data_IF_127140825878
#
_entry.id   IF_127140825878
#
_cell.length_a   1.000
_cell.length_b   1.000
_cell.length_c   1.000
_cell.angle_alpha   90.00
_cell.angle_beta   90.00
_cell.angle_gamma   90.00
#
_symmetry.space_group_name_H-M   'P 1'
#
loop_
_entity.id
_entity.type
_entity.pdbx_description
1 polymer ?
#
# COMPACT_ATOMS: atom_id res chain seq x y z
N UNK A 1 22.48 18.13 15.41
CA UNK A 1 21.87 17.97 14.19
C UNK A 1 21.07 16.47 13.73
N UNK A 2 20.73 16.03 14.71
CA UNK A 2 20.16 14.60 14.70
C UNK A 2 18.26 14.61 14.53
N UNK A 3 17.51 15.72 15.26
CA UNK A 3 16.08 15.68 15.41
C UNK A 3 15.56 16.16 13.79
N UNK A 4 16.50 16.98 13.54
CA UNK A 4 15.64 17.79 11.87
C UNK A 4 15.83 16.23 10.72
N UNK A 5 17.21 15.52 11.00
CA UNK A 5 16.87 14.41 10.35
C UNK A 5 16.07 13.36 10.43
N UNK A 6 15.97 12.85 11.54
CA UNK A 6 15.01 12.05 11.88
C UNK A 6 13.31 12.32 11.91
N UNK A 7 13.00 13.58 12.51
CA UNK A 7 11.89 14.41 11.82
C UNK A 7 11.80 14.28 10.12
N UNK A 8 12.60 14.33 8.84
CA UNK A 8 12.47 14.32 7.66
C UNK A 8 13.03 12.97 7.43
N UNK A 9 13.29 11.92 7.76
CA UNK A 9 13.21 10.43 7.69
C UNK A 9 11.58 10.16 8.06
N UNK A 10 11.17 10.41 9.08
CA UNK A 10 9.61 9.70 9.62
C UNK A 10 8.51 10.76 8.26
N UNK A 11 8.89 12.11 8.02
CA UNK A 11 8.39 12.36 7.08
C UNK A 11 7.89 11.58 5.55
N UNK A 12 9.01 10.94 5.29
CA UNK A 12 9.04 10.19 4.02
C UNK A 12 9.02 8.78 4.18
N UNK A 13 8.60 8.21 5.48
CA UNK A 13 9.01 7.01 5.77
C UNK A 13 8.07 5.99 4.88
N UNK A 14 8.09 5.35 4.34
CA UNK A 14 7.13 4.30 3.80
C UNK A 14 6.14 3.97 4.56
N UNK A 15 5.18 3.72 4.58
CA UNK A 15 3.70 3.70 5.60
C UNK A 15 4.38 2.20 6.08
N UNK A 16 3.41 1.49 6.82
CA UNK A 16 3.42 0.28 7.46
C UNK A 16 2.20 -0.52 6.67
N UNK A 17 2.48 -1.98 6.83
CA UNK A 17 1.57 -3.05 5.81
C UNK A 17 -0.05 -2.54 6.10
N UNK A 18 -0.52 -2.02 6.95
CA UNK A 18 -2.04 -1.87 7.78
C UNK A 18 -2.28 -0.40 6.95
N UNK A 19 -1.61 0.75 7.95
CA UNK A 19 -1.78 1.97 6.79
C UNK A 19 -2.00 2.09 5.54
N UNK A 20 -0.88 1.40 4.56
CA UNK A 20 -1.29 1.35 3.50
C UNK A 20 -2.38 0.90 2.16
N UNK A 21 -2.24 -0.63 3.31
CA UNK A 21 -3.84 -1.64 3.20
C UNK A 21 -5.29 -0.31 3.13
N UNK A 22 -5.18 0.35 4.55
CA UNK A 22 -5.81 1.32 4.42
C UNK A 22 -6.43 1.96 3.69
N UNK A 23 -4.83 3.00 3.45
CA UNK A 23 -5.33 3.85 2.93
C UNK A 23 -5.66 3.33 1.23
N UNK A 24 -5.60 2.31 0.91
CA UNK A 24 -5.73 2.03 -0.33
C UNK A 24 -7.21 1.19 -0.55
N UNK A 25 -8.02 0.98 0.49
CA UNK A 25 -9.34 0.49 1.04
C UNK A 25 -10.43 1.75 0.80
N UNK A 26 -9.77 2.63 1.56
CA UNK A 26 -10.34 4.10 1.83
C UNK A 26 -10.41 4.67 -0.01
N UNK A 27 -9.91 4.52 -0.56
CA UNK A 27 -9.99 5.16 -1.92
C UNK A 27 -11.35 5.27 -2.70
N UNK A 28 -11.96 4.10 -2.83
CA UNK A 28 -13.36 3.67 -3.60
C UNK A 28 -14.19 3.96 -2.39
N UNK A 29 -14.25 4.80 -1.39
CA UNK A 29 -15.45 5.18 -0.56
C UNK A 29 -14.65 6.96 -0.74
N UNK A 30 -14.08 7.58 -0.70
CA UNK A 30 -13.18 8.65 -1.30
C UNK A 30 -14.35 8.98 -2.38
N UNK A 31 -13.61 8.07 -3.85
CA UNK A 31 -14.20 8.30 -4.68
C UNK A 31 -15.57 8.18 -5.31
N UNK A 32 -16.88 7.29 -3.92
CA UNK A 32 -17.94 7.01 -4.37
C UNK A 32 -18.86 8.50 -3.61
N UNK A 33 -17.76 9.10 -2.80
CA UNK A 33 -18.36 10.35 -2.16
C UNK A 33 -18.40 11.49 -3.40
N UNK A 34 -16.96 11.42 -3.84
CA UNK A 34 -16.90 12.99 -4.83
C UNK A 34 -17.81 12.01 -5.41
N UNK A 35 -18.04 11.11 -6.63
CA UNK A 35 -19.56 11.00 -7.55
C UNK A 35 -20.28 11.36 -7.07
N UNK A 36 -21.09 11.60 -5.68
CA UNK A 36 -22.22 12.02 -4.87
C UNK A 36 -22.20 13.64 -5.27
N UNK A 37 -21.09 14.30 -5.04
CA UNK A 37 -21.07 15.39 -4.77
C UNK A 37 -21.20 15.95 -5.92
N UNK A 38 -20.76 15.67 -7.14
CA UNK A 38 -20.59 15.87 -8.27
C UNK A 38 -20.90 14.97 -9.50
N UNK A 39 -22.22 15.32 -9.57
CA UNK A 39 -23.36 14.58 -10.38
C UNK A 39 -23.09 15.04 -11.58
N UNK A 40 -22.93 16.16 -11.97
CA UNK A 40 -22.63 17.01 -13.19
C UNK A 40 -21.28 16.35 -14.21
N UNK A 41 -20.54 15.32 -13.53
CA UNK A 41 -19.67 14.97 -14.16
C UNK A 41 -20.23 14.00 -15.11
N UNK A 42 -21.01 13.08 -14.83
CA UNK A 42 -21.88 12.39 -15.65
C UNK A 42 -22.64 13.07 -16.79
N UNK A 43 -23.34 14.09 -16.94
CA UNK A 43 -23.64 15.13 -17.71
C UNK A 43 -22.81 15.45 -18.83
N UNK A 44 -21.58 16.14 -18.24
CA UNK A 44 -19.97 16.24 -19.22
C UNK A 44 -19.74 15.17 -19.76
N UNK A 45 -19.80 14.30 -19.40
CA UNK A 45 -19.04 13.08 -20.22
C UNK A 45 -20.01 12.80 -20.95
N UNK A 46 -21.58 12.43 -20.93
CA UNK A 46 -22.73 11.90 -21.59
C UNK A 46 -22.83 13.14 -22.89
N UNK A 47 -22.81 14.60 -22.69
CA UNK A 47 -23.05 15.26 -23.45
C UNK A 47 -21.32 15.27 -24.55
N UNK A 48 -20.33 15.29 -24.10
CA UNK A 48 -19.17 15.62 -24.89
C UNK A 48 -18.96 14.37 -25.74
N UNK A 49 -19.51 13.15 -24.95
CA UNK A 49 -18.87 11.87 -25.58
C UNK A 49 -20.33 11.41 -26.41
N UNK A 50 -21.52 11.78 -26.43
CA UNK A 50 -22.96 11.08 -26.95
C UNK A 50 -23.12 10.02 -26.22
N UNK A 51 -23.06 9.31 -24.99
CA UNK A 51 -22.94 8.19 -24.43
C UNK A 51 -24.02 8.57 -23.29
N UNK A 52 -25.47 7.99 -23.29
CA UNK A 52 -25.72 8.00 -21.73
C UNK A 52 -25.32 7.32 -20.48
N UNK A 53 -24.33 8.05 -19.86
CA UNK A 53 -24.10 7.37 -18.89
C UNK A 53 -24.40 7.90 -17.19
N UNK A 54 -24.74 7.40 -16.55
CA UNK A 54 -25.13 7.59 -15.28
C UNK A 54 -23.84 7.21 -13.95
N UNK A 55 -23.96 8.32 -13.36
CA UNK A 55 -22.86 8.16 -12.13
C UNK A 55 -22.61 6.65 -11.87
N UNK A 56 -23.41 6.54 -11.90
CA UNK A 56 -22.95 4.68 -11.18
C UNK A 56 -22.46 4.07 -12.36
N UNK A 57 -21.98 4.45 -13.19
CA UNK A 57 -21.49 3.64 -14.51
C UNK A 57 -20.33 4.29 -14.68
N UNK A 58 -20.12 5.44 -14.46
CA UNK A 58 -18.58 6.84 -14.11
C UNK A 58 -18.00 5.86 -12.58
N UNK A 59 -18.92 5.44 -11.85
CA UNK A 59 -18.07 5.27 -10.23
C UNK A 59 -17.58 3.66 -10.72
N UNK A 60 -18.45 2.62 -11.24
CA UNK A 60 -17.86 0.81 -10.96
C UNK A 60 -16.44 1.34 -12.28
N UNK A 61 -16.72 2.37 -13.60
CA UNK A 61 -15.83 2.04 -14.49
C UNK A 61 -14.18 2.91 -13.25
N UNK A 62 -14.65 3.58 -12.70
CA UNK A 62 -13.25 4.30 -11.90
C UNK A 62 -12.59 3.15 -10.52
N UNK A 63 -13.99 2.60 -9.94
CA UNK A 63 -13.75 1.03 -9.52
C UNK A 63 -12.81 0.23 -9.79
N UNK A 64 -13.15 -0.67 -11.32
CA UNK A 64 -12.61 -1.14 -12.15
C UNK A 64 -11.32 -0.82 -12.61
N UNK A 65 -10.88 -0.08 -13.09
CA UNK A 65 -9.67 0.41 -13.56
C UNK A 65 -8.95 0.86 -12.03
N UNK A 66 -9.39 0.99 -11.02
CA UNK A 66 -8.56 1.25 -10.01
C UNK A 66 -8.33 -0.48 -9.08
N UNK A 67 -9.17 -1.16 -9.65
CA UNK A 67 -8.56 -2.37 -9.07
C UNK A 67 -7.45 -3.07 -10.00
N UNK A 68 -7.43 -2.84 -11.34
CA UNK A 68 -6.83 -2.95 -12.31
C UNK A 68 -5.40 -2.82 -12.02
N UNK A 69 -5.36 -1.23 -11.35
CA UNK A 69 -3.85 -0.64 -11.56
C UNK A 69 -3.32 -1.22 -10.47
N UNK A 70 -3.86 -1.28 -9.17
CA UNK A 70 -3.66 -2.19 -7.88
C UNK A 70 -3.11 -3.55 -8.13
N UNK A 71 -4.00 -4.12 -9.60
CA UNK A 71 -3.14 -6.08 -9.52
C UNK A 71 -1.62 -5.53 -10.35
N UNK A 72 -1.92 -4.02 -10.64
CA UNK A 72 -0.10 -4.00 -11.05
C UNK A 72 0.76 -3.20 -10.18
N UNK A 73 0.05 -3.09 -8.87
CA UNK A 73 0.83 -2.03 -8.06
C UNK A 73 2.37 -2.78 -7.60
N UNK A 74 2.36 -3.82 -7.74
CA UNK A 74 3.92 -4.51 -7.61
C UNK A 74 4.88 -3.90 -8.62
N UNK A 75 4.76 -4.13 -10.03
CA UNK A 75 5.34 -3.87 -10.78
C UNK A 75 5.02 -2.08 -10.69
N UNK A 76 4.65 -1.28 -10.84
CA UNK A 76 4.44 0.34 -10.98
C UNK A 76 5.66 0.32 -9.60
N UNK A 77 5.35 -0.20 -7.77
CA UNK A 77 6.71 0.46 -7.45
C UNK A 77 7.56 -0.61 -6.92
N UNK A 78 8.38 -1.34 -8.51
CA UNK A 78 9.77 -1.86 -8.62
C UNK A 78 10.99 -0.92 -8.19
N UNK A 79 10.72 0.76 -8.88
CA UNK A 79 11.67 1.17 -8.18
C UNK A 79 12.29 1.57 -7.13
N UNK A 80 10.83 1.33 -6.10
CA UNK A 80 11.14 1.41 -4.34
C UNK A 80 11.93 0.18 -4.38
N UNK A 81 11.75 -0.77 -5.05
CA UNK A 81 12.82 -2.01 -4.28
C UNK A 81 13.96 -2.02 -5.15
N UNK A 82 14.43 -1.74 -6.36
CA UNK A 82 15.34 -1.61 -6.27
C UNK A 82 16.15 -0.47 -6.20
N UNK A 83 15.69 0.73 -5.60
CA UNK A 83 16.43 1.92 -4.88
C UNK A 83 16.37 1.31 -3.16
N UNK A 84 15.90 1.01 -2.29
CA UNK A 84 15.85 0.25 -1.43
C UNK A 84 16.52 -1.02 -0.93
N UNK A 85 17.14 -1.58 -1.99
CA UNK A 85 17.25 -2.94 -2.57
C UNK A 85 18.76 -3.82 -0.89
N UNK A 86 19.53 -2.21 -0.62
CA UNK A 86 20.41 -3.01 0.19
C UNK A 86 19.83 -2.31 1.63
N UNK A 87 18.97 -1.66 2.27
CA UNK A 87 18.41 -1.99 3.38
C UNK A 87 17.64 -3.13 3.09
N UNK A 88 17.23 -3.19 2.80
CA UNK A 88 15.88 -4.47 2.45
C UNK A 88 16.79 -5.80 3.10
N UNK A 89 18.15 -6.00 2.18
CA UNK A 89 19.45 -6.70 2.50
C UNK A 89 19.03 -7.20 4.03
N UNK A 90 20.39 -5.76 4.24
CA UNK A 90 20.60 -5.57 5.49
C UNK A 90 19.71 -6.19 6.51
N UNK A 91 18.46 -5.71 6.41
CA UNK A 91 17.16 -6.12 6.91
C UNK A 91 17.41 -7.36 7.38
N UNK A 92 17.26 -8.15 6.41
CA UNK A 92 17.20 -9.67 6.45
C UNK A 92 18.42 -10.17 7.10
N UNK A 93 19.36 -9.56 7.23
CA UNK A 93 20.66 -9.83 7.62
C UNK A 93 20.82 -9.48 9.33
N UNK A 94 19.94 -8.80 9.71
CA UNK A 94 20.16 -8.65 11.00
C UNK A 94 19.14 -9.68 11.37
N UNK A 95 17.89 -9.87 10.83
CA UNK A 95 16.68 -10.89 11.01
C UNK A 95 17.56 -11.82 11.52
N UNK A 96 17.92 -12.45 10.79
CA UNK A 96 19.00 -13.63 10.76
C UNK A 96 20.00 -13.62 11.98
N UNK A 97 20.94 -12.73 11.76
CA UNK A 97 21.97 -12.47 12.82
C UNK A 97 21.04 -12.76 14.34
N UNK A 98 19.94 -11.82 14.62
CA UNK A 98 18.97 -11.62 15.67
C UNK A 98 18.51 -13.12 16.49
N UNK A 99 18.16 -13.85 15.10
CA UNK A 99 17.53 -14.77 15.37
C UNK A 99 18.67 -16.19 15.81
N UNK A 100 20.04 -16.14 15.21
CA UNK A 100 21.10 -17.07 15.72
C UNK A 100 21.13 -16.55 17.34
N UNK A 101 21.37 -15.29 17.49
CA UNK A 101 22.05 -14.35 18.75
C UNK A 101 20.76 -15.38 20.05
N UNK A 102 19.11 -15.37 19.32
CA UNK A 102 18.15 -15.89 20.49
C UNK A 102 18.60 -17.79 20.57
N UNK A 103 19.26 -18.07 19.52
CA UNK A 103 19.21 -19.40 19.89
C UNK A 103 20.48 -19.81 20.22
N UNK A 104 21.15 -19.10 20.20
CA UNK A 104 22.87 -19.02 21.32
C UNK A 104 23.15 -18.89 22.56
N UNK A 105 21.30 -18.09 22.82
CA UNK A 105 21.22 -17.82 24.18
C UNK A 105 21.94 -16.49 24.92
N UNK A 106 22.20 -15.55 23.36
CA UNK A 106 22.77 -14.14 23.75
C UNK A 106 22.30 -12.95 23.78
N UNK A 107 20.75 -13.38 23.67
CA UNK A 107 19.51 -12.12 23.90
C UNK A 107 19.93 -11.42 24.88
N UNK A 108 20.22 -11.47 26.23
CA UNK A 108 20.54 -10.71 27.32
C UNK A 108 21.97 -9.70 26.80
N UNK A 109 22.51 -10.00 25.74
CA UNK A 109 23.64 -9.10 25.44
C UNK A 109 23.82 -7.83 24.95
N UNK A 110 24.43 -6.57 25.20
CA UNK A 110 24.58 -5.84 24.46
C UNK A 110 24.49 -5.50 22.61
N UNK A 111 25.33 -6.39 22.53
CA UNK A 111 25.05 -6.31 20.85
C UNK A 111 23.67 -7.19 20.38
N UNK A 112 23.09 -7.55 20.90
CA UNK A 112 21.83 -8.11 20.63
C UNK A 112 20.86 -6.87 20.87
N UNK A 113 21.04 -5.82 21.65
CA UNK A 113 20.43 -4.40 21.55
C UNK A 113 20.51 -4.21 20.35
N UNK A 114 21.70 -3.54 20.25
CA UNK A 114 22.58 -2.87 18.86
C UNK A 114 21.45 -3.61 17.46
N UNK A 115 21.65 -4.73 17.81
CA UNK A 115 21.43 -5.15 16.46
C UNK A 115 19.94 -5.31 16.49
N UNK A 116 18.93 -4.99 17.22
CA UNK A 116 17.34 -4.72 17.27
C UNK A 116 17.35 -3.46 17.33
N UNK A 117 17.59 -2.62 17.38
CA UNK A 117 17.90 -0.88 17.32
C UNK A 117 17.78 -0.90 16.08
N UNK A 118 19.05 -1.08 15.39
CA UNK A 118 19.34 -0.78 14.10
C UNK A 118 18.32 -2.01 12.80
N UNK A 119 17.98 -2.93 13.18
CA UNK A 119 16.67 -3.81 12.53
C UNK A 119 15.10 -2.46 12.61
N UNK A 120 14.94 -1.85 13.68
CA UNK A 120 13.74 -1.56 13.83
C UNK A 120 13.97 -0.10 13.62
N UNK A 121 15.35 0.39 13.55
CA UNK A 121 15.42 2.03 12.44
C UNK A 121 15.01 1.19 11.34
N UNK A 122 15.67 0.49 10.53
CA UNK A 122 15.74 0.44 9.35
C UNK A 122 13.95 0.02 8.56
N UNK A 123 13.40 -1.53 9.77
CA UNK A 123 11.90 -1.45 9.40
C UNK A 123 11.13 0.36 9.36
N UNK A 124 11.65 0.98 10.58
CA UNK A 124 10.79 2.23 10.36
C UNK A 124 10.17 2.76 9.19
N UNK A 125 11.77 3.17 8.71
CA UNK A 125 12.01 3.83 7.03
C UNK A 125 11.21 2.69 6.15
N UNK A 126 11.54 1.84 5.87
CA UNK A 126 11.09 0.86 4.93
C UNK A 126 9.42 -0.06 5.01
N UNK A 127 8.57 0.37 6.12
CA UNK A 127 7.45 0.33 6.38
C UNK A 127 7.23 -1.07 5.50
N UNK A 128 6.04 -1.41 4.57
CA UNK A 128 5.43 -2.39 4.17
C UNK A 128 6.77 -3.13 2.81
N UNK A 129 7.88 -2.30 2.55
CA UNK A 129 8.99 -3.03 2.10
C UNK A 129 9.78 -4.27 2.35
N UNK A 130 9.89 -4.22 3.79
CA UNK A 130 10.35 -4.79 4.33
C UNK A 130 9.62 -6.18 4.68
N UNK A 131 8.01 -6.53 4.50
CA UNK A 131 7.68 -7.44 4.61
C UNK A 131 6.46 -7.47 3.20
N UNK A 132 7.41 -7.62 2.28
CA UNK A 132 6.43 -6.83 0.75
C UNK A 132 5.64 -8.50 0.44
N UNK A 133 6.25 -9.53 0.75
CA UNK A 133 5.29 -10.18 0.24
C UNK A 133 4.04 -10.80 1.52
N UNK A 134 4.33 -10.28 2.63
CA UNK A 134 2.63 -10.57 3.35
C UNK A 134 2.07 -8.63 3.06
N UNK A 135 2.39 -7.70 2.25
CA UNK A 135 1.94 -7.19 1.97
C UNK A 135 0.68 -7.43 0.56
N UNK A 136 1.84 -7.72 -0.52
CA UNK A 136 1.20 -8.14 -1.82
C UNK A 136 0.08 -9.08 -1.63
N UNK A 137 0.13 -10.12 -0.80
CA UNK A 137 -1.28 -11.41 -0.15
C UNK A 137 -2.08 -10.58 0.22
N UNK A 138 -2.06 -9.61 1.59
CA UNK A 138 -3.38 -8.69 1.49
C UNK A 138 -3.49 -8.04 0.63
N UNK A 139 -3.16 -7.67 -0.44
CA UNK A 139 -3.61 -6.82 -1.16
C UNK A 139 -4.11 -7.16 -2.09
N UNK A 140 -3.32 -8.53 -2.87
CA UNK A 140 -4.26 -9.31 -3.42
C UNK A 140 -5.35 -9.64 -3.03
N UNK A 141 -6.07 -10.31 -1.92
CA UNK A 141 -7.06 -10.48 -1.29
C UNK A 141 -8.09 -9.16 -0.66
N UNK A 142 -7.88 -7.83 -1.11
CA UNK A 142 -8.47 -6.81 -0.70
C UNK A 142 -8.91 -6.25 -2.57
N UNK A 143 -8.10 -6.64 -3.43
CA UNK A 143 -7.94 -6.32 -4.42
C UNK A 143 -9.86 -7.38 -5.77
N UNK A 144 -9.58 -8.64 -5.07
CA UNK A 144 -10.57 -9.67 -4.94
C UNK A 144 -11.88 -9.11 -4.21
N UNK A 145 -11.81 -9.04 -3.10
CA UNK A 145 -12.78 -8.17 -2.14
C UNK A 145 -13.95 -7.39 -3.20
N UNK A 146 -12.69 -6.37 -3.43
CA UNK A 146 -12.93 -4.89 -4.34
C UNK A 146 -13.45 -5.32 -5.60
N UNK A 147 -13.35 -5.93 -6.14
CA UNK A 147 -13.85 -6.75 -7.46
C UNK A 147 -14.95 -6.99 -7.29
N UNK A 148 -15.20 -8.15 -7.02
CA UNK A 148 -16.40 -8.74 -6.58
C UNK A 148 -17.42 -7.97 -6.17
N UNK A 149 -17.25 -7.12 -5.42
CA UNK A 149 -18.51 -5.87 -4.93
C UNK A 149 -18.71 -5.01 -6.42
N UNK A 150 -17.73 -4.83 -7.42
CA UNK A 150 -17.73 -3.76 -8.22
C UNK A 150 -18.63 -4.89 -9.27
N UNK A 151 -17.95 -5.73 -9.69
CA UNK A 151 -18.59 -6.95 -10.02
C UNK A 151 -20.41 -6.93 -10.23
N UNK A 152 -20.87 -7.10 -8.78
CA UNK A 152 -22.19 -7.24 -8.09
C UNK A 152 -22.81 -5.84 -8.20
N UNK A 153 -21.89 -4.42 -8.33
CA UNK A 153 -22.48 -3.20 -8.28
C UNK A 153 -22.85 -3.18 -9.65
N UNK A 154 -22.40 -3.68 -11.17
CA UNK A 154 -22.28 -3.47 -12.19
C UNK A 154 -23.53 -4.54 -12.82
N UNK A 155 -23.83 -5.60 -11.81
CA UNK A 155 -25.18 -6.35 -12.51
C UNK A 155 -25.96 -5.23 -11.92
N UNK A 156 -26.47 -4.69 -11.38
CA UNK A 156 -27.41 -3.61 -10.98
C UNK A 156 -27.47 -1.99 -11.56
N UNK A 157 -26.57 -2.27 -12.87
CA UNK A 157 -26.76 -0.83 -13.70
C UNK A 157 -26.87 -1.14 -14.86
N UNK A 158 -27.13 -2.15 -15.86
CA UNK A 158 -27.56 -2.54 -16.87
C UNK A 158 -28.79 -2.73 -16.38
#
# INVERSE_FOLDING_TARGET
>A
MNRLRRIFSQTFAIPSSNRALFAIAMWPILYAATCYETPQLADYLSEFLGIHIGMMKVYVAGCGAYCLLLSRHRLLNNRYFVRYAADINRHRELTILQQGMVVAGLAHRAEYQAVIAERDEIAGRLGFLVDADDFYRKLNGLVDLMRKGVNELGRYVH
#
